data_IF_743083559086
#
_entry.id   IF_743083559086
#
_cell.length_a   1.000
_cell.length_b   1.000
_cell.length_c   1.000
_cell.angle_alpha   90.00
_cell.angle_beta   90.00
_cell.angle_gamma   90.00
#
_symmetry.space_group_name_H-M   'P 1'
#
loop_
_entity.id
_entity.type
_entity.pdbx_description
1 polymer ?
#
# COMPACT_ATOMS: atom_id res chain seq x y z
N UNK A 1 3.12 6.53 -7.22
CA UNK A 1 3.90 6.02 -6.31
C UNK A 1 4.37 6.96 -4.73
N UNK A 2 4.16 7.16 -3.72
CA UNK A 2 4.68 7.94 -2.49
C UNK A 2 6.31 7.34 -2.37
N UNK A 3 6.77 6.10 -2.92
CA UNK A 3 8.19 6.00 -2.49
C UNK A 3 9.48 6.47 -4.06
N UNK A 4 10.21 7.12 -3.71
CA UNK A 4 11.27 8.29 -4.38
C UNK A 4 12.20 7.07 -4.54
N UNK A 5 12.80 6.48 -6.39
CA UNK A 5 14.01 6.07 -6.56
C UNK A 5 13.84 4.26 -6.92
N UNK A 6 15.30 4.00 -7.57
CA UNK A 6 14.75 2.88 -8.71
C UNK A 6 15.23 2.26 -8.11
N UNK A 7 15.02 1.77 -6.31
CA UNK A 7 15.24 0.29 -5.34
C UNK A 7 14.07 -0.52 -5.31
N UNK A 8 13.65 -1.85 -6.25
CA UNK A 8 12.73 -2.34 -6.22
C UNK A 8 12.29 -2.66 -4.80
N UNK A 9 12.05 -1.62 -4.29
CA UNK A 9 11.30 -1.91 -3.13
C UNK A 9 9.42 -2.96 -4.00
N UNK A 10 9.53 -3.66 -4.75
CA UNK A 10 8.88 -4.40 -5.26
C UNK A 10 7.34 -3.70 -5.37
N UNK A 11 6.15 -4.06 -5.55
CA UNK A 11 4.82 -3.98 -5.31
C UNK A 11 4.79 -4.04 -3.82
N UNK A 12 5.11 -4.16 -3.45
CA UNK A 12 5.23 -4.36 -1.61
C UNK A 12 4.22 -3.04 -0.71
N UNK A 13 2.96 -3.32 -1.05
CA UNK A 13 1.69 -2.38 -0.85
C UNK A 13 2.18 -1.96 1.16
N UNK A 14 2.99 -2.99 1.88
CA UNK A 14 3.24 -2.68 3.40
C UNK A 14 4.27 -1.21 3.67
N UNK A 15 5.29 -1.56 2.90
CA UNK A 15 6.04 -0.06 2.90
C UNK A 15 5.76 0.87 2.17
N UNK A 16 4.56 0.98 1.00
CA UNK A 16 4.07 2.03 1.11
C UNK A 16 3.03 2.65 2.05
N UNK A 17 2.49 2.08 2.91
CA UNK A 17 1.59 2.35 3.96
C UNK A 17 1.98 3.06 4.84
N UNK A 18 3.50 2.20 5.10
CA UNK A 18 4.56 2.61 6.67
C UNK A 18 4.39 3.96 5.93
N UNK A 19 5.13 4.15 4.87
CA UNK A 19 5.62 6.14 4.52
C UNK A 19 4.49 6.80 4.46
N UNK A 20 2.91 6.38 4.40
CA UNK A 20 2.04 7.12 4.36
C UNK A 20 1.35 7.62 5.78
N UNK A 21 2.23 6.66 6.90
CA UNK A 21 1.73 6.99 8.02
C UNK A 21 2.96 7.39 8.60
N UNK A 22 4.01 7.51 8.59
CA UNK A 22 5.36 8.32 8.57
C UNK A 22 4.93 9.64 8.08
N UNK A 23 4.11 9.72 7.01
CA UNK A 23 3.81 11.19 6.70
C UNK A 23 2.72 11.90 7.33
N UNK A 24 1.51 10.55 8.06
CA UNK A 24 0.90 11.42 8.82
C UNK A 24 1.01 11.67 10.06
N UNK A 25 2.23 11.21 10.45
CA UNK A 25 2.55 11.24 12.34
C UNK A 25 3.43 12.77 12.09
N UNK A 26 4.53 12.54 11.04
CA UNK A 26 5.44 13.47 10.99
C UNK A 26 5.62 14.67 10.25
N UNK A 27 4.91 14.81 9.48
CA UNK A 27 4.57 15.52 7.89
C UNK A 27 5.64 15.18 6.79
N UNK A 28 5.99 16.27 6.39
CA UNK A 28 7.12 16.77 4.94
C UNK A 28 8.53 15.45 5.76
N UNK A 29 8.90 15.58 6.94
CA UNK A 29 9.72 15.20 7.41
C UNK A 29 9.79 13.69 7.99
N UNK A 30 8.71 13.39 7.98
CA UNK A 30 8.20 11.73 8.31
C UNK A 30 8.66 11.03 6.70
N UNK A 31 8.12 11.76 5.56
CA UNK A 31 8.19 11.30 4.68
C UNK A 31 9.41 11.10 3.96
N UNK A 32 10.48 12.24 3.97
CA UNK A 32 11.83 11.75 3.65
C UNK A 32 12.49 11.07 4.77
N UNK A 33 12.16 10.93 6.12
CA UNK A 33 13.12 9.92 6.38
C UNK A 33 13.00 8.54 6.26
N UNK A 34 11.17 8.29 5.76
CA UNK A 34 11.33 7.05 5.01
C UNK A 34 11.52 6.72 3.35
N UNK A 35 12.29 7.85 2.78
CA UNK A 35 12.26 7.79 1.50
C UNK A 35 11.15 8.28 0.40
N UNK A 36 9.93 8.86 0.91
CA UNK A 36 9.15 8.92 0.05
C UNK A 36 8.97 9.99 -0.16
N UNK A 37 8.22 10.66 -1.75
CA UNK A 37 8.46 12.05 -1.78
C UNK A 37 6.92 12.39 -1.40
N UNK A 38 7.40 13.42 -0.37
CA UNK A 38 5.97 14.36 0.68
C UNK A 38 5.48 14.42 -0.22
N UNK A 39 5.31 15.28 -1.99
CA UNK A 39 4.18 15.58 -2.35
C UNK A 39 3.47 14.48 -2.91
N UNK A 40 4.11 13.31 -3.57
CA UNK A 40 3.17 12.17 -3.78
C UNK A 40 2.38 11.72 -2.63
N UNK A 41 2.86 11.95 -1.02
CA UNK A 41 1.97 11.46 -0.26
C UNK A 41 1.09 12.35 0.26
N UNK A 42 1.12 13.54 0.05
CA UNK A 42 -0.19 14.76 0.23
C UNK A 42 -0.84 14.02 -0.62
N UNK A 43 -0.90 13.99 -2.03
CA UNK A 43 -1.66 13.61 -3.32
C UNK A 43 -2.42 12.41 -2.70
N UNK A 44 -1.93 11.31 -2.48
CA UNK A 44 -2.60 10.39 -1.52
C UNK A 44 -3.37 10.57 -0.69
N UNK A 45 -3.10 11.52 0.35
CA UNK A 45 -3.92 11.88 1.43
C UNK A 45 -4.99 12.13 1.15
N UNK A 46 -5.35 13.36 -0.09
CA UNK A 46 -6.24 13.98 -0.29
C UNK A 46 -7.29 13.12 -0.92
N UNK A 47 -6.64 12.36 -1.79
CA UNK A 47 -7.68 11.18 -2.41
C UNK A 47 -8.29 10.28 -1.40
N UNK A 48 -7.49 9.67 -0.45
CA UNK A 48 -8.17 9.11 0.59
C UNK A 48 -9.22 9.88 1.61
N UNK A 49 -9.00 10.85 1.85
CA UNK A 49 -9.70 11.96 2.52
C UNK A 49 -11.07 12.03 1.66
N UNK A 50 -11.10 12.47 0.49
CA UNK A 50 -12.50 11.99 -0.27
C UNK A 50 -13.29 10.84 -0.48
N UNK A 51 -12.16 9.77 -0.30
CA UNK A 51 -12.79 8.50 -0.05
C UNK A 51 -13.63 8.55 1.37
N UNK A 52 -13.04 8.50 2.09
CA UNK A 52 -13.33 8.17 4.03
C UNK A 52 -14.07 9.15 3.72
N UNK A 53 -15.20 10.64 3.27
CA UNK A 53 -16.14 11.07 3.22
C UNK A 53 -17.06 10.81 2.18
N UNK A 54 -17.11 9.80 1.41
CA UNK A 54 -18.05 8.91 0.73
C UNK A 54 -18.48 7.72 1.15
N UNK A 55 -17.56 6.71 2.46
CA UNK A 55 -17.78 5.81 2.66
C UNK A 55 -18.31 6.07 4.17
N UNK A 56 -19.47 5.20 4.29
CA UNK A 56 -20.36 5.81 6.00
C UNK A 56 -19.58 5.16 6.91
N UNK A 57 -17.94 5.56 7.05
CA UNK A 57 -17.10 4.99 8.23
C UNK A 57 -17.81 5.46 9.98
N UNK A 58 -17.77 4.95 11.02
CA UNK A 58 -17.46 5.61 11.97
C UNK A 58 -16.30 6.19 12.12
N UNK A 59 -15.97 7.79 12.56
CA UNK A 59 -14.26 8.55 12.52
C UNK A 59 -13.93 7.92 13.94
N UNK A 60 -13.69 6.57 13.42
CA UNK A 60 -12.47 6.45 14.04
C UNK A 60 -11.12 5.62 13.62
N UNK A 61 -9.87 6.57 13.99
CA UNK A 61 -8.53 6.26 13.27
C UNK A 61 -7.93 4.88 13.87
N UNK A 62 -8.41 3.80 14.01
CA UNK A 62 -7.74 2.66 14.71
C UNK A 62 -6.52 2.12 13.49
N UNK A 63 -5.65 2.21 14.12
CA UNK A 63 -4.24 1.74 13.64
C UNK A 63 -4.44 0.32 13.26
N UNK A 64 -4.95 -0.11 12.22
CA UNK A 64 -4.53 -1.43 11.40
C UNK A 64 -3.12 -1.71 11.34
N UNK A 65 -2.79 -2.87 11.48
CA UNK A 65 -1.84 -3.45 10.90
C UNK A 65 -1.27 -3.41 9.17
N UNK A 66 -0.20 -3.16 8.79
CA UNK A 66 0.13 -2.44 7.30
C UNK A 66 -0.36 -3.99 6.23
N UNK A 67 0.12 -5.37 7.22
CA UNK A 67 -0.28 -6.64 6.35
C UNK A 67 -1.55 -6.95 6.17
N UNK A 68 -2.42 -6.47 6.81
CA UNK A 68 -3.86 -6.78 6.85
C UNK A 68 -4.36 -5.90 5.52
N UNK A 69 -3.74 -5.04 4.54
CA UNK A 69 -3.75 -4.69 3.39
C UNK A 69 -4.04 -6.43 2.31
N UNK A 70 -2.94 -6.91 2.82
CA UNK A 70 -2.94 -8.22 2.02
C UNK A 70 -4.12 -8.87 2.20
N UNK A 71 -4.65 -9.16 3.21
CA UNK A 71 -5.70 -10.18 3.36
C UNK A 71 -7.03 -9.25 2.59
N UNK A 72 -7.33 -7.82 3.11
CA UNK A 72 -8.05 -6.80 2.17
C UNK A 72 -7.96 -7.28 1.25
N UNK A 73 -6.68 -7.25 -0.14
CA UNK A 73 -6.63 -7.34 -0.87
C UNK A 73 -6.86 -8.46 -1.95
N UNK A 74 -6.24 -9.75 -0.96
CA UNK A 74 -6.83 -11.16 -1.45
C UNK A 74 -8.39 -11.44 -1.92
N UNK A 75 -9.34 -10.82 -0.50
CA UNK A 75 -10.80 -11.12 -0.78
C UNK A 75 -10.94 -9.96 -1.94
N UNK A 76 -10.91 -9.18 -2.41
CA UNK A 76 -11.35 -8.24 -3.50
C UNK A 76 -10.86 -8.56 -4.40
N UNK A 77 -9.85 -9.10 -4.55
CA UNK A 77 -9.10 -9.26 -5.91
C UNK A 77 -8.38 -11.31 -6.49
N UNK A 78 -9.19 -12.02 -5.22
CA UNK A 78 -9.21 -13.35 -5.51
C UNK A 78 -8.00 -13.97 -6.94
N UNK A 79 -8.42 -13.56 -7.95
CA UNK A 79 -7.36 -13.46 -8.73
C UNK A 79 -6.08 -13.06 -9.17
N UNK A 80 -5.83 -12.25 -8.09
CA UNK A 80 -4.43 -11.84 -7.97
C UNK A 80 -3.57 -12.81 -7.19
N UNK A 81 -3.83 -13.92 -6.30
CA UNK A 81 -3.37 -14.79 -5.50
C UNK A 81 -2.35 -15.68 -6.49
N UNK A 82 -1.51 -15.54 -6.45
CA UNK A 82 0.03 -15.98 -6.98
C UNK A 82 0.70 -17.26 -6.64
N UNK A 83 0.90 -18.48 -7.21
CA UNK A 83 2.06 -19.53 -6.69
C UNK A 83 2.86 -19.50 -7.28
N UNK A 84 4.27 -19.05 -6.23
CA UNK A 84 5.52 -19.22 -7.35
C UNK A 84 5.74 -20.37 -7.72
N UNK A 85 6.30 -20.76 -9.04
CA UNK A 85 6.58 -22.23 -9.46
C UNK A 85 8.02 -22.24 -8.91
N UNK A 86 8.47 -23.08 -8.90
CA UNK A 86 9.71 -24.09 -8.43
C UNK A 86 10.93 -23.74 -9.00
N UNK A 87 11.40 -22.57 -7.54
CA UNK A 87 12.84 -21.79 -7.47
C UNK A 87 12.24 -20.51 -8.24
N UNK A 88 12.04 -20.23 -9.31
CA UNK A 88 12.07 -19.22 -10.15
C UNK A 88 11.31 -18.39 -9.94
N UNK A 89 11.71 -16.80 -10.59
CA UNK A 89 10.94 -15.66 -10.76
C UNK A 89 8.87 -15.46 -11.35
N UNK A 90 8.64 -17.01 -11.88
CA UNK A 90 7.75 -16.86 -12.42
C UNK A 90 6.43 -17.72 -11.83
N UNK A 91 5.30 -16.56 -11.45
CA UNK A 91 4.38 -17.36 -10.46
C UNK A 91 3.11 -17.68 -11.69
N UNK A 92 2.40 -18.89 -11.08
CA UNK A 92 1.19 -18.92 -11.24
C UNK A 92 -0.29 -18.39 -10.89
N UNK A 93 -1.33 -17.47 -11.63
CA UNK A 93 -1.72 -16.84 -11.00
C UNK A 93 -3.03 -17.77 -10.53
N UNK A 94 -4.24 -17.87 -9.61
CA UNK A 94 -5.21 -18.72 -9.20
C UNK A 94 -6.20 -18.13 -10.05
N UNK A 95 -6.29 -18.05 -11.17
CA UNK A 95 -6.66 -18.08 -12.62
C UNK A 95 -6.32 -18.50 -13.94
N UNK A 96 -5.58 -19.36 -13.37
CA UNK A 96 -4.72 -20.29 -14.28
C UNK A 96 -3.88 -19.04 -15.48
N UNK A 97 -4.04 -18.24 -15.20
CA UNK A 97 -2.52 -17.38 -15.95
C UNK A 97 -1.39 -17.35 -15.53
N UNK A 98 -0.44 -16.46 -16.13
CA UNK A 98 0.60 -16.61 -15.24
C UNK A 98 1.72 -17.86 -15.43
#
# INVERSE_FOLDING_TARGET
>A
DPLRGEQPHGSDLTVRLEALRAFRRDGRDGARRWGADPAACARIEQVARRWRQRLPLESGETSIEATAVGLLLALAYPDRIAKQRDGGERYRLANGRG
#
